data_IF_314825740580
#
_entry.id   IF_314825740580
#
_cell.length_a   1.000
_cell.length_b   1.000
_cell.length_c   1.000
_cell.angle_alpha   90.00
_cell.angle_beta   90.00
_cell.angle_gamma   90.00
#
_symmetry.space_group_name_H-M   'P 1'
#
loop_
_entity.id
_entity.type
_entity.pdbx_description
1 polymer ?
#
# COMPACT_ATOMS: atom_id res chain seq x y z
N UNK A 1 -22.39 -4.89 21.10
CA UNK A 1 -20.67 -5.62 20.36
C UNK A 1 -21.16 -6.29 18.87
N UNK A 2 -21.10 -6.21 18.08
CA UNK A 2 -21.30 -6.98 16.54
C UNK A 2 -20.54 -6.44 15.60
N UNK A 3 -18.67 -6.16 15.62
CA UNK A 3 -18.17 -5.60 14.75
C UNK A 3 -17.85 -6.58 13.58
N UNK A 4 -18.43 -7.68 13.68
CA UNK A 4 -18.47 -9.16 12.00
C UNK A 4 -19.41 -9.54 11.68
N UNK A 5 -20.35 -9.08 11.15
CA UNK A 5 -21.10 -9.21 10.20
C UNK A 5 -21.57 -8.60 8.43
N UNK A 6 -20.13 -8.90 7.82
CA UNK A 6 -20.30 -9.11 6.80
C UNK A 6 -19.04 -9.58 6.53
N UNK A 7 -18.53 -11.06 6.08
CA UNK A 7 -17.66 -11.51 4.96
C UNK A 7 -18.43 -11.02 3.46
N UNK A 8 -18.10 -10.06 2.52
CA UNK A 8 -18.32 -10.74 1.55
C UNK A 8 -17.43 -9.99 0.60
N UNK A 9 -16.51 -10.26 -0.13
CA UNK A 9 -15.73 -9.79 -1.24
C UNK A 9 -16.10 -9.13 -2.39
N UNK A 10 -16.54 -7.63 -2.10
CA UNK A 10 -17.16 -7.18 -3.30
C UNK A 10 -16.21 -6.46 -3.68
N UNK A 11 -15.20 -7.10 -4.16
CA UNK A 11 -14.32 -6.44 -5.12
C UNK A 11 -14.61 -5.34 -6.05
N UNK A 12 -15.19 -4.31 -5.81
CA UNK A 12 -16.11 -3.85 -7.01
C UNK A 12 -15.26 -3.86 -8.28
N UNK A 13 -16.10 -4.54 -8.64
CA UNK A 13 -16.12 -4.81 -10.10
C UNK A 13 -16.42 -3.43 -11.22
N UNK A 14 -15.52 -2.97 -10.92
CA UNK A 14 -15.58 -1.40 -12.27
C UNK A 14 -14.67 -1.99 -12.84
N UNK A 15 -14.78 -2.08 -14.18
CA UNK A 15 -14.13 -2.55 -15.09
C UNK A 15 -12.80 -1.46 -15.54
N UNK A 16 -11.73 -0.87 -14.74
CA UNK A 16 -10.97 -0.07 -15.28
C UNK A 16 -9.96 -0.49 -16.13
N UNK A 17 -10.28 -0.93 -17.05
CA UNK A 17 -9.47 -1.03 -18.51
C UNK A 17 -7.88 -0.90 -18.76
N UNK A 18 -7.91 -2.59 -18.55
CA UNK A 18 -6.44 -2.66 -19.35
C UNK A 18 -6.20 -1.95 -20.56
N UNK A 19 -6.49 -0.74 -20.77
CA UNK A 19 -5.47 0.15 -21.92
C UNK A 19 -4.78 1.08 -21.34
N UNK A 20 -3.34 0.66 -21.41
CA UNK A 20 -2.39 1.66 -21.37
C UNK A 20 -0.86 0.87 -21.26
N UNK A 21 -0.49 -0.03 -22.80
CA UNK A 21 0.82 0.05 -22.12
C UNK A 21 1.85 0.68 -21.90
N UNK A 22 2.02 1.46 -21.35
CA UNK A 22 2.60 2.58 -20.87
C UNK A 22 3.07 2.48 -19.07
N UNK A 23 4.28 2.09 -19.17
CA UNK A 23 4.87 1.50 -17.98
C UNK A 23 3.99 0.79 -16.56
N UNK A 24 4.40 -0.64 -16.41
CA UNK A 24 3.37 -1.16 -15.95
C UNK A 24 3.53 -0.75 -13.97
N UNK A 25 2.01 -0.76 -14.23
CA UNK A 25 1.36 -0.10 -12.58
C UNK A 25 2.39 -0.71 -11.62
N UNK A 26 3.31 0.03 -10.94
CA UNK A 26 4.14 -0.74 -9.79
C UNK A 26 3.34 -1.42 -8.38
N UNK A 27 2.25 -0.87 -8.25
CA UNK A 27 1.13 -1.06 -7.31
C UNK A 27 -0.43 -0.61 -7.83
N UNK A 28 -1.21 -1.41 -6.76
CA UNK A 28 -2.72 -0.89 -6.86
C UNK A 28 -2.58 -0.60 -5.32
N UNK A 29 -3.28 0.62 -4.83
CA UNK A 29 -3.29 1.22 -3.78
C UNK A 29 -4.71 1.77 -3.28
N UNK A 30 -5.15 1.23 -2.29
CA UNK A 30 -6.48 2.00 -1.96
C UNK A 30 -6.26 2.62 -0.56
N UNK A 31 -6.98 3.22 0.18
CA UNK A 31 -6.76 4.25 0.84
C UNK A 31 -7.57 4.74 1.44
N UNK A 32 -8.22 4.69 2.98
CA UNK A 32 -9.31 5.29 3.58
C UNK A 32 -8.82 6.32 5.06
N UNK A 33 -9.15 7.37 5.09
CA UNK A 33 -8.74 8.04 6.31
C UNK A 33 -9.81 8.01 6.94
N UNK A 34 -9.53 8.16 8.32
CA UNK A 34 -10.70 8.37 9.54
C UNK A 34 -10.27 9.18 10.58
N UNK A 35 -10.65 10.80 10.58
CA UNK A 35 -9.64 11.02 11.67
C UNK A 35 -7.86 11.23 11.40
N UNK A 36 -7.39 10.65 12.55
CA UNK A 36 -6.05 10.52 11.94
C UNK A 36 -5.35 8.97 11.69
N UNK A 37 -6.32 8.37 11.68
CA UNK A 37 -5.86 7.14 11.38
C UNK A 37 -6.72 6.39 9.95
N UNK A 38 -5.71 6.06 9.22
CA UNK A 38 -5.61 5.57 7.49
C UNK A 38 -5.51 4.00 7.47
N UNK A 39 -5.91 3.39 6.76
CA UNK A 39 -6.44 2.24 6.74
C UNK A 39 -5.97 2.14 5.28
N UNK A 40 -5.09 1.07 4.65
CA UNK A 40 -3.91 0.93 3.32
C UNK A 40 -4.43 -0.59 3.00
N UNK A 41 -4.70 -0.99 1.72
CA UNK A 41 -4.86 -1.83 0.58
C UNK A 41 -4.12 -1.84 -0.22
N UNK A 42 -2.69 -2.59 -0.54
CA UNK A 42 -1.93 -2.22 -1.67
C UNK A 42 -1.65 -3.80 -1.89
N UNK A 43 -1.55 -3.93 -3.33
CA UNK A 43 -1.36 -5.03 -4.15
C UNK A 43 -0.02 -4.93 -4.75
N UNK A 44 1.14 -5.30 -5.05
CA UNK A 44 1.86 -5.12 -5.47
C UNK A 44 2.61 -6.60 -5.99
N UNK A 45 3.96 -6.87 -6.45
CA UNK A 45 4.88 -7.44 -6.57
C UNK A 45 5.86 -7.72 -5.56
N UNK A 46 5.69 -9.34 -5.33
CA UNK A 46 7.06 -9.59 -4.83
C UNK A 46 8.13 -9.25 -4.98
N UNK A 47 8.76 -8.88 -4.13
CA UNK A 47 10.69 -8.41 -4.20
C UNK A 47 11.11 -8.39 -2.92
N UNK A 48 12.44 -9.29 -3.05
CA UNK A 48 13.24 -9.39 -1.90
C UNK A 48 13.37 -8.32 -0.95
N UNK A 49 12.95 -8.85 0.36
CA UNK A 49 13.29 -7.45 1.59
C UNK A 49 12.05 -6.52 1.34
N UNK A 50 11.29 -6.40 0.31
CA UNK A 50 9.99 -5.59 0.50
C UNK A 50 9.61 -5.29 1.63
N UNK A 51 8.86 -5.93 2.50
CA UNK A 51 8.03 -6.14 3.75
C UNK A 51 8.87 -4.86 4.33
N UNK A 52 10.63 -5.31 5.15
CA UNK A 52 11.22 -4.62 5.42
C UNK A 52 11.04 -3.27 5.04
N UNK A 53 11.67 -2.96 3.70
CA UNK A 53 11.61 -1.46 2.97
C UNK A 53 10.59 -0.71 3.66
N UNK A 54 9.23 -1.03 3.19
CA UNK A 54 8.24 -0.62 2.88
C UNK A 54 7.72 -0.35 4.45
N UNK A 55 8.02 -1.34 5.98
CA UNK A 55 8.02 -0.88 7.32
C UNK A 55 8.79 0.66 7.12
N UNK A 56 10.13 0.32 7.12
CA UNK A 56 10.89 1.97 7.16
C UNK A 56 10.37 2.80 6.30
N UNK A 57 10.02 2.75 5.37
CA UNK A 57 9.57 3.68 4.30
C UNK A 57 8.35 4.45 5.00
N UNK A 58 7.32 3.72 5.57
CA UNK A 58 5.91 4.00 6.94
C UNK A 58 7.02 4.83 7.44
N UNK A 59 7.66 4.54 8.44
CA UNK A 59 8.05 5.22 9.75
C UNK A 59 8.67 6.55 9.33
N UNK A 60 9.34 6.60 7.79
CA UNK A 60 10.31 7.85 7.16
C UNK A 60 8.73 8.83 6.59
N UNK A 61 7.47 8.22 6.21
CA UNK A 61 6.29 9.42 5.79
C UNK A 61 5.37 9.35 6.68
N UNK A 62 6.06 9.27 8.29
CA UNK A 62 5.54 9.37 9.83
C UNK A 62 4.00 8.62 9.68
N UNK A 63 3.65 7.63 9.40
CA UNK A 63 2.82 6.58 9.45
C UNK A 63 3.45 5.25 10.20
N UNK A 64 2.75 5.64 11.83
CA UNK A 64 2.69 4.59 12.17
C UNK A 64 1.54 3.52 12.33
N UNK A 65 2.38 2.19 11.67
CA UNK A 65 1.84 1.01 11.83
C UNK A 65 1.37 0.55 12.84
N UNK A 66 -0.01 0.26 13.01
CA UNK A 66 -0.58 -0.24 13.95
C UNK A 66 -1.28 -1.49 14.03
N UNK A 67 -1.14 -2.16 12.85
CA UNK A 67 -1.31 -3.15 12.43
C UNK A 67 -1.44 -3.73 11.25
N UNK A 68 -0.41 -4.64 10.63
CA UNK A 68 -0.26 -5.06 9.53
C UNK A 68 -0.25 -6.39 9.35
N UNK A 69 -1.25 -6.98 8.02
CA UNK A 69 -1.77 -8.22 7.43
C UNK A 69 -1.44 -8.58 6.24
N UNK A 70 0.13 -9.45 6.03
CA UNK A 70 0.46 -9.72 4.80
C UNK A 70 0.29 -11.06 4.19
N UNK A 71 -0.52 -11.12 3.06
CA UNK A 71 -1.16 -11.97 2.07
C UNK A 71 -0.39 -12.30 1.17
N UNK A 72 0.55 -13.65 0.53
CA UNK A 72 1.50 -14.15 -0.51
C UNK A 72 1.13 -14.47 -1.53
N UNK A 73 0.93 -14.19 -2.57
CA UNK A 73 0.22 -15.11 -3.71
C UNK A 73 1.05 -14.90 -5.07
N UNK A 74 2.09 -15.63 -5.00
CA UNK A 74 3.03 -15.43 -6.08
C UNK A 74 2.40 -15.54 -7.71
N UNK A 75 2.71 -14.06 -8.35
CA UNK A 75 4.12 -13.03 -7.86
C UNK A 75 3.74 -11.76 -7.18
N UNK A 76 2.35 -12.06 -6.41
CA UNK A 76 1.96 -11.21 -6.27
C UNK A 76 2.15 -11.10 -4.43
N UNK A 77 2.12 -9.95 -3.74
CA UNK A 77 1.78 -10.11 -2.43
C UNK A 77 0.27 -8.58 -1.95
N UNK A 78 0.11 -9.21 -1.41
CA UNK A 78 -1.37 -8.11 -0.15
C UNK A 78 -0.95 -7.66 0.73
N UNK A 79 -1.29 -6.25 0.95
CA UNK A 79 -0.87 -5.94 2.65
C UNK A 79 -2.11 -4.98 2.38
N UNK A 80 -2.59 -5.39 3.80
CA UNK A 80 -3.69 -4.65 4.69
C UNK A 80 -2.90 -4.04 6.14
N UNK A 81 -2.82 -2.74 5.93
CA UNK A 81 -2.10 -1.72 6.88
C UNK A 81 -3.31 -0.91 7.28
N UNK A 82 -3.22 -0.84 8.88
CA UNK A 82 -3.45 0.53 9.97
C UNK A 82 -2.33 1.04 10.09
N UNK A 83 -2.40 2.24 9.81
CA UNK A 83 -1.92 3.06 10.53
C UNK A 83 -2.49 4.40 11.10
N UNK A 84 -1.34 5.13 12.48
CA UNK A 84 -1.84 6.40 12.91
C UNK A 84 -0.99 7.37 11.88
N UNK A 85 -1.43 8.54 11.34
CA UNK A 85 -0.97 9.73 10.83
C UNK A 85 -0.23 10.36 11.64
N UNK A 86 1.35 10.66 11.86
CA UNK A 86 1.67 11.58 12.99
C UNK A 86 1.48 12.75 12.65
N UNK A 87 2.01 13.82 13.31
CA UNK A 87 2.33 15.24 13.31
C UNK A 87 3.64 15.54 12.74
N UNK A 88 3.34 16.00 11.22
CA UNK A 88 4.56 15.77 10.27
C UNK A 88 4.52 15.37 9.00
N UNK A 89 3.52 14.44 8.79
CA UNK A 89 2.81 14.45 7.26
C UNK A 89 1.82 15.40 6.51
N UNK A 90 2.99 16.18 5.82
CA UNK A 90 2.30 17.59 5.26
C UNK A 90 1.37 16.96 4.17
N UNK A 91 1.15 15.69 3.62
CA UNK A 91 0.23 15.13 3.02
C UNK A 91 -0.82 14.49 3.28
N UNK A 92 -1.64 15.01 4.98
CA UNK A 92 -2.73 14.60 5.26
C UNK A 92 -3.77 14.37 4.66
N UNK A 93 -4.10 13.80 3.39
CA UNK A 93 -5.31 13.76 2.94
C UNK A 93 -5.31 12.42 2.05
N UNK A 94 -6.01 11.69 1.46
CA UNK A 94 -5.82 10.32 1.23
C UNK A 94 -5.21 10.44 0.06
N UNK A 95 -5.43 11.26 -0.96
CA UNK A 95 -4.52 11.14 -2.29
C UNK A 95 -3.19 11.17 -1.72
N UNK A 96 -2.63 12.14 -1.50
CA UNK A 96 -1.43 12.58 -0.15
C UNK A 96 -0.70 11.40 0.54
N UNK A 97 -1.24 10.82 0.65
CA UNK A 97 -0.89 9.18 1.51
C UNK A 97 -1.21 8.11 0.43
N UNK A 98 -1.51 8.36 -0.57
CA UNK A 98 -1.57 7.12 -1.75
C UNK A 98 -0.51 7.35 -2.62
N UNK A 99 -0.49 9.21 -2.93
CA UNK A 99 0.93 9.33 -3.98
C UNK A 99 2.16 8.88 -2.93
N UNK A 100 2.31 9.10 -1.74
CA UNK A 100 4.02 8.83 -1.32
C UNK A 100 4.04 7.91 -1.02
N UNK A 101 2.99 6.91 -0.48
CA UNK A 101 2.73 5.14 -0.36
C UNK A 101 3.79 4.96 -2.02
N UNK A 102 3.12 5.15 -3.29
CA UNK A 102 3.03 4.88 -4.77
C UNK A 102 4.91 5.39 -4.77
N UNK A 103 5.36 6.59 -4.69
CA UNK A 103 6.42 6.90 -4.85
C UNK A 103 7.69 5.77 -4.11
N UNK A 104 7.22 5.70 -2.59
CA UNK A 104 7.66 4.49 -2.02
C UNK A 104 8.02 3.55 -2.29
N UNK A 105 6.59 2.52 -3.05
CA UNK A 105 6.93 1.66 -3.84
C UNK A 105 7.52 1.53 -4.81
N UNK A 106 7.94 2.46 -5.43
CA UNK A 106 8.57 2.94 -7.01
C UNK A 106 10.01 2.56 -6.62
N UNK A 107 10.55 3.35 -5.40
CA UNK A 107 11.93 2.93 -5.03
C UNK A 107 11.92 1.94 -4.82
N UNK A 108 11.52 1.17 -3.64
CA UNK A 108 11.52 -0.44 -3.78
C UNK A 108 11.58 -0.71 -4.77
N UNK A 109 10.88 -0.74 -6.18
CA UNK A 109 11.11 -1.37 -7.65
C UNK A 109 12.32 -1.25 -8.46
N UNK A 110 12.96 -0.18 -8.36
CA UNK A 110 14.13 0.21 -8.46
C UNK A 110 15.26 -0.43 -7.80
N UNK A 111 15.15 -0.17 -6.62
CA UNK A 111 16.44 -1.08 -5.81
C UNK A 111 16.54 -2.47 -5.87
N UNK A 112 14.86 -3.24 -6.45
CA UNK A 112 14.92 -4.94 -6.67
C UNK A 112 15.57 -4.54 -7.46
N UNK A 113 15.64 -3.83 -8.66
CA UNK A 113 16.23 -4.09 -10.76
C UNK A 113 17.46 -3.80 -10.26
N UNK A 114 18.06 -3.03 -9.32
CA UNK A 114 19.42 -2.87 -9.18
C UNK A 114 20.47 -3.53 -8.66
N UNK A 115 19.56 -4.30 -7.73
CA UNK A 115 20.69 -5.98 -7.40
C UNK A 115 20.72 -6.58 -8.26
N UNK A 116 19.76 -6.68 -8.62
CA UNK A 116 19.57 -8.10 -9.76
C UNK A 116 20.61 -8.48 -10.55
N UNK A 117 22.08 -7.80 -11.06
CA UNK A 117 22.80 -7.71 -11.67
C UNK A 117 24.10 -8.46 -10.86
#
# INVERSE_FOLDING_TARGET
AQFFVYHQYTWSQTPNKYTSKTKAAIADIEVTLIEIHANLRILTRTRPGQLTKLVAGFQRLFLSILHLNVTTIQPLVFYSISAKVEEGFQLGSVDGIATAVHHLLGRIEEEASLTCC
#
